data_IF_538152175172
#
_entry.id   IF_538152175172
#
_cell.length_a   1.000
_cell.length_b   1.000
_cell.length_c   1.000
_cell.angle_alpha   90.00
_cell.angle_beta   90.00
_cell.angle_gamma   90.00
#
_symmetry.space_group_name_H-M   'P 1'
#
loop_
_entity.id
_entity.type
_entity.pdbx_description
1 polymer ?
#
# COMPACT_ATOMS: atom_id res chain seq x y z
N UNK A 1 -21.75 -2.05 -5.64
CA UNK A 1 -21.06 -0.80 -4.40
C UNK A 1 -20.08 -1.19 -5.16
N UNK A 2 -19.26 -2.86 -5.31
CA UNK A 2 -17.40 -2.82 -5.73
C UNK A 2 -17.28 -2.08 -7.06
N UNK A 3 -18.40 -2.29 -7.62
CA UNK A 3 -17.37 -0.63 -9.00
C UNK A 3 -17.61 0.12 -9.09
N UNK A 4 -18.49 1.08 -7.57
CA UNK A 4 -18.05 2.27 -7.50
C UNK A 4 -16.75 2.18 -6.97
N UNK A 5 -16.15 1.55 -5.90
CA UNK A 5 -15.48 1.42 -5.49
C UNK A 5 -14.31 1.70 -6.39
N UNK A 6 -14.21 0.73 -7.11
CA UNK A 6 -13.25 -0.13 -8.31
C UNK A 6 -13.02 1.77 -9.21
N UNK A 7 -13.99 2.00 -9.56
CA UNK A 7 -14.35 3.45 -10.37
C UNK A 7 -13.52 4.56 -9.48
N UNK A 8 -13.56 4.33 -8.26
CA UNK A 8 -12.64 5.45 -7.32
C UNK A 8 -11.92 4.95 -7.54
N UNK A 9 -10.86 4.30 -7.44
CA UNK A 9 -9.59 3.33 -7.18
C UNK A 9 -9.19 3.70 -8.72
N UNK A 10 -9.44 3.81 -10.00
CA UNK A 10 -9.69 4.43 -11.13
C UNK A 10 -8.66 5.22 -11.35
N UNK A 11 -8.69 6.11 -10.07
CA UNK A 11 -7.54 7.22 -10.21
C UNK A 11 -6.78 7.45 -9.84
N UNK A 12 -5.61 7.27 -10.95
CA UNK A 12 -4.04 6.88 -10.32
C UNK A 12 -2.98 7.75 -9.02
N UNK A 13 -4.01 8.76 -8.26
CA UNK A 13 -3.65 9.52 -7.98
C UNK A 13 -3.81 8.85 -6.17
N UNK A 14 -4.95 7.60 -6.08
CA UNK A 14 -5.38 7.20 -4.91
C UNK A 14 -4.43 5.77 -4.53
N UNK A 15 -4.08 5.30 -5.91
CA UNK A 15 -2.87 4.12 -5.37
C UNK A 15 -1.86 4.73 -5.22
N UNK A 16 -1.25 5.84 -5.60
CA UNK A 16 -0.40 6.77 -5.12
C UNK A 16 0.10 6.81 -3.94
N UNK A 17 -1.03 7.53 -3.57
CA UNK A 17 -1.46 7.51 -1.94
C UNK A 17 -1.24 6.95 -1.35
N UNK A 18 -2.10 5.45 -1.29
CA UNK A 18 -2.31 4.43 -0.52
C UNK A 18 -0.19 3.71 -0.50
N UNK A 19 0.27 3.80 -1.42
CA UNK A 19 1.52 3.61 -1.52
C UNK A 19 2.68 4.62 -0.85
N UNK A 20 2.43 6.19 -0.96
CA UNK A 20 2.81 7.08 0.68
C UNK A 20 2.34 6.57 1.37
N UNK A 21 1.50 5.85 1.56
CA UNK A 21 0.85 5.87 3.40
C UNK A 21 1.42 4.80 3.75
N UNK A 22 1.42 3.75 2.92
CA UNK A 22 2.88 2.25 3.12
C UNK A 22 4.10 3.14 3.28
N UNK A 23 4.91 3.59 2.81
CA UNK A 23 6.03 4.22 3.49
C UNK A 23 6.13 4.77 4.30
N UNK A 24 5.17 5.82 4.72
CA UNK A 24 5.37 6.89 6.21
C UNK A 24 5.14 5.24 7.13
N UNK A 25 3.95 4.59 6.77
CA UNK A 25 3.65 3.72 8.36
C UNK A 25 5.33 2.65 8.45
N UNK A 26 5.86 2.28 7.43
CA UNK A 26 7.16 1.87 7.71
C UNK A 26 8.35 2.43 8.30
N UNK A 27 8.58 3.96 7.73
CA UNK A 27 9.16 4.89 8.69
C UNK A 27 8.54 4.69 10.21
N UNK A 28 7.76 5.02 10.35
CA UNK A 28 7.17 5.21 11.87
C UNK A 28 7.49 3.94 12.26
N UNK A 29 7.35 2.68 11.72
CA UNK A 29 7.96 1.16 12.66
C UNK A 29 9.19 1.15 13.17
N UNK A 30 9.85 1.93 12.17
CA UNK A 30 11.30 1.98 12.00
C UNK A 30 11.58 2.48 13.63
N UNK A 31 11.17 3.54 13.34
CA UNK A 31 11.23 4.55 14.66
C UNK A 31 10.65 3.91 16.01
N UNK A 32 9.53 3.71 15.63
CA UNK A 32 9.01 2.94 17.28
C UNK A 32 9.74 1.66 17.53
N UNK A 33 10.62 0.86 17.04
CA UNK A 33 11.12 0.16 16.85
C UNK A 33 12.31 0.34 17.95
N UNK A 34 13.03 2.23 17.64
CA UNK A 34 14.34 2.69 17.60
C UNK A 34 13.89 2.76 18.67
N UNK A 35 13.03 3.26 19.17
CA UNK A 35 12.64 4.02 20.39
C UNK A 35 11.89 3.06 21.66
N UNK A 36 11.91 1.67 21.40
CA UNK A 36 12.10 0.73 22.29
C UNK A 36 10.26 0.57 22.27
N UNK A 37 9.03 1.13 21.63
CA UNK A 37 8.25 1.20 21.35
C UNK A 37 7.63 0.04 20.77
N UNK A 38 8.17 -0.54 20.15
CA UNK A 38 7.73 -1.59 19.35
C UNK A 38 8.72 -3.01 19.71
N UNK A 39 8.59 -4.07 19.73
CA UNK A 39 9.42 -5.04 20.16
C UNK A 39 10.14 -5.53 18.47
N UNK A 40 10.12 -6.82 18.59
CA UNK A 40 10.45 -7.93 16.92
C UNK A 40 9.65 -6.64 15.96
N UNK A 41 10.34 -6.05 15.06
CA UNK A 41 9.80 -5.90 13.46
C UNK A 41 9.62 -6.45 12.57
N UNK A 42 10.61 -7.57 13.01
CA UNK A 42 10.23 -8.67 11.50
C UNK A 42 8.83 -8.90 10.72
N UNK A 43 7.99 -9.49 11.75
CA UNK A 43 6.93 -9.46 11.37
C UNK A 43 5.68 -8.73 10.70
N UNK A 44 5.85 -7.85 11.43
CA UNK A 44 5.61 -6.72 11.01
C UNK A 44 5.79 -5.74 9.35
N UNK A 45 6.67 -5.60 9.38
CA UNK A 45 7.60 -5.67 8.44
C UNK A 45 7.52 -6.38 7.12
N UNK A 46 7.35 -7.27 7.42
CA UNK A 46 6.88 -8.31 6.19
C UNK A 46 5.29 -8.67 5.48
N UNK A 47 4.92 -8.46 6.51
CA UNK A 47 3.19 -7.88 6.54
C UNK A 47 3.02 -6.84 5.95
N UNK A 48 4.07 -5.20 6.06
CA UNK A 48 3.97 -4.29 5.27
C UNK A 48 4.17 -4.55 3.83
N UNK A 49 5.56 -4.74 3.73
CA UNK A 49 6.30 -5.67 2.21
C UNK A 49 4.90 -6.00 1.46
N UNK A 50 4.52 -7.24 2.05
CA UNK A 50 3.25 -8.12 1.14
C UNK A 50 2.00 -6.76 0.62
N UNK A 51 1.77 -6.01 1.84
CA UNK A 51 0.83 -5.22 1.64
C UNK A 51 0.92 -4.39 0.59
N UNK A 52 2.39 -3.48 -0.12
CA UNK A 52 3.20 -2.97 -0.74
C UNK A 52 2.92 -3.32 -2.09
N UNK A 53 3.52 -4.91 -2.75
CA UNK A 53 3.49 -5.77 -3.34
C UNK A 53 2.07 -5.54 -3.81
N UNK A 54 1.13 -5.64 -3.05
CA UNK A 54 -0.56 -6.26 -3.19
C UNK A 54 -1.32 -5.02 -3.51
N UNK A 55 -1.06 -3.79 -3.15
CA UNK A 55 -1.37 -2.38 -3.79
C UNK A 55 -0.59 -1.96 -5.12
N UNK A 56 0.95 -2.76 -5.37
CA UNK A 56 1.40 -1.65 -6.68
C UNK A 56 0.61 -3.07 -7.38
N UNK A 57 0.89 -4.61 -7.54
CA UNK A 57 0.17 -5.13 -8.85
C UNK A 57 -1.22 -5.04 -8.65
N UNK A 58 -2.12 -4.60 -7.81
CA UNK A 58 -3.74 -4.14 -8.10
C UNK A 58 -3.33 -2.49 -8.76
N UNK A 59 -2.67 -1.88 -8.13
CA UNK A 59 -2.64 -0.49 -9.12
C UNK A 59 -2.15 -0.46 -10.83
N UNK A 60 -1.28 -1.93 -10.50
CA UNK A 60 -1.00 -1.86 -12.51
C UNK A 60 -1.98 -2.69 -13.02
N UNK A 61 -2.73 -3.50 -12.37
CA UNK A 61 -4.13 -3.99 -13.33
C UNK A 61 -4.99 -3.02 -13.40
N UNK A 62 -5.31 -2.01 -12.73
CA UNK A 62 -6.47 -1.46 -12.49
C UNK A 62 -5.61 -0.28 -14.03
N UNK A 63 -4.95 0.01 -13.90
CA UNK A 63 -4.29 0.58 -15.05
C UNK A 63 -4.03 -0.25 -16.33
N UNK A 64 -3.47 -1.31 -16.73
CA UNK A 64 -3.89 -2.54 -17.56
C UNK A 64 -5.08 -2.70 -18.21
N UNK A 65 -6.11 -3.03 -17.09
CA UNK A 65 -7.29 -3.40 -17.26
C UNK A 65 -7.89 -1.61 -18.13
N UNK A 66 -7.97 -0.93 -17.87
CA UNK A 66 -8.42 0.58 -18.21
C UNK A 66 -7.57 1.16 -19.71
N UNK A 67 -6.98 0.56 -20.10
CA UNK A 67 -5.98 0.38 -21.52
C UNK A 67 -6.67 0.02 -22.46
N UNK A 68 -7.82 -0.92 -22.32
CA UNK A 68 -8.02 -1.75 -23.01
C UNK A 68 -9.56 -1.77 -22.95
N UNK A 69 -10.10 -0.77 -22.68
CA UNK A 69 -11.73 -0.41 -22.45
C UNK A 69 -11.72 1.23 -23.05
#
# INVERSE_FOLDING_TARGET
MIGKIIKNLKNSKISYINLGFLSKLETQLIIGEKLGYIGDLNVISEKVEILRRKVLNFTKYLKNRTAHE
#
